data_IF_952468132950
#
_entry.id   IF_952468132950
#
_cell.length_a   1.000
_cell.length_b   1.000
_cell.length_c   1.000
_cell.angle_alpha   90.00
_cell.angle_beta   90.00
_cell.angle_gamma   90.00
#
_symmetry.space_group_name_H-M   'P 1'
#
loop_
_entity.id
_entity.type
_entity.pdbx_description
1 polymer ?
#
# COMPACT_ATOMS: atom_id res chain seq x y z
N UNK A 1 -7.31 -6.80 -14.86
CA UNK A 1 -7.07 -7.46 -13.86
C UNK A 1 -7.69 -6.33 -12.41
N UNK A 2 -8.88 -6.39 -11.22
CA UNK A 2 -8.91 -5.10 -11.00
C UNK A 2 -8.93 -5.71 -9.36
N UNK A 3 -8.81 -4.82 -8.86
CA UNK A 3 -9.15 -5.36 -7.03
C UNK A 3 -9.87 -3.97 -6.79
N UNK A 4 -11.42 -4.48 -6.50
CA UNK A 4 -12.18 -3.18 -6.34
C UNK A 4 -13.35 -3.17 -4.90
N UNK A 5 -13.83 -2.11 -4.42
CA UNK A 5 -14.39 -2.60 -3.10
C UNK A 5 -15.73 -1.86 -3.83
N UNK A 6 -16.72 -2.59 -3.33
CA UNK A 6 -18.60 -2.51 -3.93
C UNK A 6 -19.15 -2.17 -2.67
N UNK A 7 -19.63 -1.02 -2.61
CA UNK A 7 -20.62 -0.85 -1.73
C UNK A 7 -20.14 -0.76 -0.25
N UNK A 8 -18.65 -0.95 -0.19
CA UNK A 8 -18.57 -1.72 1.22
C UNK A 8 -18.06 -0.47 2.63
N UNK A 9 -18.91 -1.59 3.39
CA UNK A 9 -19.22 -0.93 4.58
C UNK A 9 -18.10 -1.41 5.56
N UNK A 10 -17.35 -1.14 6.42
CA UNK A 10 -16.39 -1.62 7.55
C UNK A 10 -16.95 -1.23 8.77
N UNK A 11 -16.79 -1.68 10.04
CA UNK A 11 -17.07 -1.85 11.07
C UNK A 11 -15.99 -2.14 11.93
N UNK A 12 -15.26 -1.30 13.21
CA UNK A 12 -14.16 -1.87 13.71
C UNK A 12 -14.26 -1.23 15.48
N UNK A 13 -14.19 -2.16 16.38
CA UNK A 13 -14.60 -1.68 17.46
C UNK A 13 -15.87 -1.51 17.92
N UNK A 14 -17.06 -1.86 17.09
CA UNK A 14 -18.33 -1.65 17.17
C UNK A 14 -18.44 -0.24 16.37
N UNK A 15 -17.83 0.35 15.84
CA UNK A 15 -17.77 1.46 15.29
C UNK A 15 -18.02 1.90 13.87
N UNK A 16 -18.67 2.51 12.87
CA UNK A 16 -18.43 2.81 11.59
C UNK A 16 -17.24 3.09 11.11
N UNK A 17 -16.52 2.85 10.06
CA UNK A 17 -14.99 3.12 9.64
C UNK A 17 -14.89 3.85 8.51
N UNK A 18 -16.29 2.65 7.48
CA UNK A 18 -15.85 2.87 5.97
C UNK A 18 -17.46 2.60 5.83
N UNK A 19 -18.22 3.74 5.25
CA UNK A 19 -19.47 3.58 4.69
C UNK A 19 -19.65 3.73 3.08
N UNK A 20 -20.45 2.83 2.80
CA UNK A 20 -21.00 2.89 1.28
C UNK A 20 -19.79 3.07 -0.06
N UNK A 21 -18.14 2.87 0.50
CA UNK A 21 -17.22 3.08 -0.54
C UNK A 21 -17.48 2.18 -1.44
N UNK A 22 -17.48 2.44 -2.89
CA UNK A 22 -17.10 2.04 -3.73
C UNK A 22 -15.75 3.01 -5.08
N UNK A 23 -14.79 2.14 -5.12
CA UNK A 23 -13.83 2.04 -5.78
C UNK A 23 -12.82 0.99 -6.57
N UNK A 24 -12.51 1.28 -7.68
CA UNK A 24 -11.69 0.38 -8.56
C UNK A 24 -10.08 0.66 -9.06
N UNK A 25 -9.38 -0.53 -8.04
CA UNK A 25 -7.88 0.05 -8.61
C UNK A 25 -7.49 -0.71 -9.80
N UNK A 26 -6.76 -0.51 -10.61
CA UNK A 26 -6.45 -0.87 -12.21
C UNK A 26 -4.55 -1.37 -11.60
N UNK A 27 -4.54 -2.63 -12.24
CA UNK A 27 -3.23 -3.26 -12.38
C UNK A 27 -2.23 -2.80 -13.21
N UNK A 28 -0.88 -2.79 -13.16
CA UNK A 28 -0.04 -2.04 -13.46
C UNK A 28 0.29 -0.65 -12.91
N UNK A 29 -0.42 0.37 -12.01
CA UNK A 29 -0.97 1.53 -11.26
C UNK A 29 -0.45 1.54 -9.93
N UNK A 30 -0.02 2.45 -9.89
CA UNK A 30 0.36 3.06 -8.88
C UNK A 30 -1.38 4.08 -7.99
N UNK A 31 -2.00 3.80 -6.80
CA UNK A 31 -3.12 4.05 -6.34
C UNK A 31 -3.10 4.27 -4.86
N UNK A 32 -3.01 6.11 -4.73
CA UNK A 32 -2.39 6.57 -3.41
C UNK A 32 -3.94 6.65 -2.75
N UNK A 33 -3.89 5.76 -1.24
CA UNK A 33 -4.98 6.66 -0.26
C UNK A 33 -4.20 7.47 0.42
N UNK A 34 -5.53 8.33 0.66
CA UNK A 34 -5.16 9.98 1.42
C UNK A 34 -6.04 10.08 1.74
N UNK A 35 -6.49 10.78 2.87
CA UNK A 35 -7.03 11.55 3.73
C UNK A 35 -6.79 11.92 5.10
N UNK A 36 -7.35 12.60 6.29
CA UNK A 36 -7.25 12.86 7.25
C UNK A 36 -7.12 11.92 8.18
N UNK A 37 -6.57 11.84 9.58
CA UNK A 37 -6.68 10.91 10.48
C UNK A 37 -7.48 10.28 11.11
N UNK A 38 -8.05 8.73 10.98
CA UNK A 38 -9.28 8.37 11.56
C UNK A 38 -10.21 8.30 10.17
N UNK A 39 -9.97 8.84 8.84
CA UNK A 39 -11.06 9.23 7.67
C UNK A 39 -11.12 7.21 7.16
N UNK A 40 -10.11 6.22 7.40
CA UNK A 40 -10.75 4.42 7.39
C UNK A 40 -9.90 4.22 6.40
N UNK A 41 -8.74 4.93 5.74
CA UNK A 41 -7.92 4.46 4.96
C UNK A 41 -6.77 3.11 5.55
N UNK A 42 -6.48 2.86 6.76
CA UNK A 42 -5.99 1.31 7.01
C UNK A 42 -7.17 0.42 6.84
N UNK A 43 -8.09 0.78 7.43
CA UNK A 43 -9.15 -0.16 7.16
C UNK A 43 -9.86 -0.81 5.87
N UNK A 44 -9.55 0.31 4.97
CA UNK A 44 -9.80 0.12 4.06
C UNK A 44 -8.68 -0.58 3.08
N UNK A 45 -7.53 -0.40 3.52
CA UNK A 45 -6.28 -1.22 3.00
C UNK A 45 -6.50 -2.95 3.30
N UNK A 46 -7.22 -3.02 4.92
CA UNK A 46 -6.93 -4.35 5.41
C UNK A 46 -8.28 -4.77 4.77
N UNK A 47 -9.42 -4.19 4.65
CA UNK A 47 -10.50 -5.40 3.88
C UNK A 47 -10.54 -5.62 1.96
N UNK A 48 -9.24 -4.64 1.37
CA UNK A 48 -8.94 -5.06 0.43
C UNK A 48 -7.83 -6.06 0.11
N UNK A 49 -7.22 -5.87 1.39
CA UNK A 49 -6.01 -7.37 1.71
C UNK A 49 -6.75 -8.72 1.92
N UNK A 50 -7.98 -8.85 2.67
CA UNK A 50 -8.61 -9.45 3.07
C UNK A 50 -8.72 -10.16 4.26
N UNK A 51 -7.82 -9.10 5.18
CA UNK A 51 -7.64 -9.02 6.08
C UNK A 51 -8.49 -8.64 7.62
N UNK A 52 -9.60 -7.43 7.06
CA UNK A 52 -10.16 -7.18 7.81
C UNK A 52 -11.93 -7.51 7.01
N UNK A 53 -12.78 -8.06 7.71
CA UNK A 53 -14.13 -8.61 6.96
C UNK A 53 -15.46 -7.27 7.04
N UNK A 54 -15.89 -7.08 5.68
CA UNK A 54 -17.15 -6.06 5.63
C UNK A 54 -17.99 -6.62 6.08
N UNK A 55 -18.76 -5.04 6.88
CA UNK A 55 -19.83 -5.24 7.20
C UNK A 55 -20.96 -5.37 6.30
N UNK A 56 -20.69 -4.99 5.38
CA UNK A 56 -21.96 -4.62 4.38
C UNK A 56 -21.05 -4.64 2.96
N UNK A 57 -21.22 -4.93 1.53
CA UNK A 57 -20.70 -4.72 0.66
C UNK A 57 -19.80 -5.83 0.29
N UNK A 58 -18.90 -5.99 -0.95
CA UNK A 58 -17.84 -6.62 -1.10
C UNK A 58 -16.57 -6.17 -1.68
N UNK A 59 -15.38 -7.16 -1.40
CA UNK A 59 -14.35 -6.65 -2.25
C UNK A 59 -14.13 -7.54 -3.00
N UNK A 60 -13.97 -7.26 -4.12
CA UNK A 60 -13.55 -8.05 -5.59
C UNK A 60 -12.21 -8.44 -6.29
N UNK A 61 -11.53 -9.45 -6.84
CA UNK A 61 -10.82 -9.65 -7.49
C UNK A 61 -10.79 -10.02 -8.35
N UNK A 62 -11.07 -9.06 -9.63
CA UNK A 62 -11.92 -9.65 -11.19
C UNK A 62 -13.20 -10.10 -10.75
N UNK A 63 -13.89 -9.49 -10.17
CA UNK A 63 -15.24 -9.62 -10.17
C UNK A 63 -15.44 -10.82 -9.29
N UNK A 64 -14.50 -11.72 -8.99
CA UNK A 64 -14.95 -12.59 -7.84
C UNK A 64 -14.92 -11.71 -6.65
N UNK A 65 -15.72 -12.00 -4.96
CA UNK A 65 -15.76 -11.78 -4.22
C UNK A 65 -14.33 -12.25 -3.28
N UNK A 66 -13.57 -11.62 -2.85
CA UNK A 66 -12.32 -12.49 -1.94
C UNK A 66 -13.06 -13.29 -0.67
N UNK A 67 -14.26 -13.61 -0.44
CA UNK A 67 -14.76 -14.23 0.83
C UNK A 67 -14.66 -15.64 -0.44
N UNK A 68 -14.56 -15.46 -1.41
CA UNK A 68 -15.22 -16.62 -2.18
C UNK A 68 -13.88 -17.56 -2.50
N UNK A 69 -12.56 -16.97 -2.48
CA UNK A 69 -11.65 -17.28 -2.62
C UNK A 69 -10.54 -17.91 -1.29
N UNK A 70 -10.03 -19.06 -1.23
CA UNK A 70 -9.14 -19.52 -0.40
C UNK A 70 -8.34 -18.62 0.17
N UNK A 71 -8.33 -18.86 1.50
CA UNK A 71 -7.28 -18.37 2.27
C UNK A 71 -5.36 -18.18 1.41
N UNK A 72 -5.54 -18.89 0.88
CA UNK A 72 -4.14 -19.09 0.29
C UNK A 72 -4.04 -18.50 -1.32
N UNK A 73 -5.25 -18.60 -1.67
CA UNK A 73 -5.23 -18.10 -3.13
C UNK A 73 -5.35 -16.69 -2.95
N UNK A 74 -6.21 -16.17 -1.95
CA UNK A 74 -5.37 -14.74 -1.74
C UNK A 74 -4.28 -14.30 -0.99
N UNK A 75 -3.70 -15.22 -0.30
CA UNK A 75 -2.53 -14.95 -0.36
C UNK A 75 -1.29 -15.31 -1.31
N UNK A 76 -1.66 -15.58 -2.16
CA UNK A 76 -0.95 -15.78 -3.88
C UNK A 76 -1.16 -14.73 -4.37
N UNK A 77 -2.47 -14.01 -4.39
CA UNK A 77 -2.91 -12.60 -5.15
C UNK A 77 -2.34 -11.36 -4.56
N UNK A 78 -2.72 -11.22 -3.43
CA UNK A 78 -2.45 -10.17 -2.61
C UNK A 78 -1.43 -10.27 -1.66
N UNK A 79 0.07 -9.52 -1.61
CA UNK A 79 0.94 -9.08 -0.69
C UNK A 79 0.26 -7.84 0.42
N UNK A 80 0.54 -7.76 1.79
CA UNK A 80 0.37 -6.84 2.31
C UNK A 80 1.86 -6.26 3.20
N UNK A 81 1.98 -5.42 2.99
CA UNK A 81 3.25 -4.65 3.69
C UNK A 81 2.52 -3.91 4.64
N UNK A 82 2.31 -4.49 6.60
CA UNK A 82 1.96 -3.40 7.62
C UNK A 82 2.47 -2.39 7.72
N UNK A 83 2.11 -0.64 8.37
CA UNK A 83 2.59 -0.17 8.89
C UNK A 83 3.64 -0.19 9.77
N UNK A 84 4.12 -1.00 11.03
CA UNK A 84 4.60 -1.72 11.86
C UNK A 84 4.47 -3.23 12.01
N UNK A 85 4.87 -3.79 11.36
CA UNK A 85 5.36 -5.05 11.53
C UNK A 85 5.72 -5.65 12.86
N UNK A 86 5.36 -6.17 13.71
CA UNK A 86 5.86 -7.07 14.91
C UNK A 86 6.89 -8.07 14.00
N UNK A 87 8.17 -7.94 14.79
CA UNK A 87 8.49 -9.64 14.11
C UNK A 87 9.29 -10.10 15.20
N UNK A 88 8.28 -11.10 15.95
CA UNK A 88 8.68 -11.64 17.18
C UNK A 88 9.82 -12.16 17.48
N UNK A 89 10.16 -12.83 16.34
CA UNK A 89 11.29 -13.65 16.32
C UNK A 89 12.83 -12.63 15.57
N UNK A 90 13.86 -12.97 16.15
CA UNK A 90 14.97 -12.60 15.35
C UNK A 90 15.75 -13.38 14.62
N UNK A 91 14.95 -13.54 13.75
CA UNK A 91 15.24 -14.17 12.42
C UNK A 91 16.26 -13.56 11.83
N UNK A 92 17.18 -14.33 10.84
CA UNK A 92 17.88 -13.87 9.85
C UNK A 92 17.03 -13.07 8.19
N UNK A 93 17.24 -12.26 7.63
CA UNK A 93 16.85 -11.80 6.60
C UNK A 93 16.66 -12.70 5.43
N UNK A 94 17.06 -13.73 5.09
CA UNK A 94 16.86 -14.49 4.22
C UNK A 94 15.33 -15.60 4.62
N UNK A 95 15.30 -15.11 5.70
CA UNK A 95 14.55 -16.49 6.65
C UNK A 95 13.36 -15.46 6.66
N UNK A 96 13.17 -13.97 7.07
CA UNK A 96 12.05 -13.50 6.85
C UNK A 96 11.49 -13.00 5.51
N UNK A 97 12.28 -12.91 4.50
CA UNK A 97 11.86 -13.06 3.20
C UNK A 97 11.27 -14.35 2.69
N UNK A 98 11.87 -15.69 3.04
CA UNK A 98 11.15 -16.61 2.71
C UNK A 98 9.64 -16.66 3.47
N UNK A 99 9.36 -16.27 4.06
CA UNK A 99 8.27 -16.61 4.29
C UNK A 99 7.33 -15.86 3.68
N UNK A 100 7.27 -14.91 2.72
CA UNK A 100 6.62 -15.04 1.49
C UNK A 100 5.94 -15.87 0.66
N UNK A 101 7.00 -16.85 0.80
CA UNK A 101 6.71 -18.23 -0.02
C UNK A 101 5.75 -19.20 0.55
N UNK A 102 5.32 -19.21 1.84
CA UNK A 102 4.49 -19.62 2.64
C UNK A 102 3.20 -20.15 1.67
N UNK A 103 2.13 -19.31 1.10
CA UNK A 103 1.23 -19.10 0.18
C UNK A 103 1.81 -20.79 -0.90
N UNK A 104 2.77 -20.91 -1.28
CA UNK A 104 2.89 -21.33 -2.44
C UNK A 104 3.33 -23.11 -1.74
N UNK A 105 3.61 -23.21 -0.84
CA UNK A 105 4.17 -24.17 0.01
C UNK A 105 5.73 -24.86 -0.78
N UNK A 106 6.45 -24.51 -1.27
CA UNK A 106 7.49 -24.33 -1.73
C UNK A 106 8.62 -23.85 -1.24
N UNK A 107 10.19 -24.35 -1.71
CA UNK A 107 11.43 -23.29 -0.97
C UNK A 107 11.20 -21.87 -1.93
N UNK A 108 11.11 -22.05 -3.15
CA UNK A 108 10.45 -20.35 -3.76
C UNK A 108 12.28 -20.04 -3.83
N UNK A 109 13.27 -20.82 -3.98
CA UNK A 109 14.59 -19.97 -3.58
C UNK A 109 14.69 -19.21 -4.68
N UNK A 110 14.25 -19.35 -6.30
CA UNK A 110 14.71 -18.32 -7.77
C UNK A 110 13.99 -17.10 -6.93
N UNK A 111 12.92 -17.30 -6.29
CA UNK A 111 11.64 -15.57 -5.97
C UNK A 111 12.40 -15.54 -4.79
N UNK A 112 13.16 -15.83 -4.12
CA UNK A 112 13.69 -15.40 -2.44
C UNK A 112 14.87 -14.25 -3.09
N UNK A 113 15.68 -15.00 -4.07
CA UNK A 113 16.84 -14.52 -4.93
C UNK A 113 17.02 -13.50 -5.34
N UNK A 114 15.36 -13.57 -6.19
CA UNK A 114 15.24 -12.30 -6.89
C UNK A 114 14.67 -10.66 -6.05
N UNK A 115 13.75 -10.94 -4.89
CA UNK A 115 13.43 -10.37 -4.82
C UNK A 115 14.32 -9.70 -3.41
N UNK A 116 16.19 -10.83 -2.93
CA UNK A 116 16.90 -10.06 -2.45
C UNK A 116 17.84 -8.96 -3.05
N UNK A 117 18.34 -9.63 -4.29
CA UNK A 117 18.45 -8.90 -5.50
C UNK A 117 17.88 -7.57 -6.29
N UNK A 118 16.83 -7.62 -6.00
CA UNK A 118 15.69 -6.50 -6.48
C UNK A 118 15.72 -5.02 -5.15
N UNK A 119 16.04 -5.21 -4.24
CA UNK A 119 16.11 -4.96 -3.11
C UNK A 119 17.60 -4.47 -2.55
N UNK A 120 18.72 -4.53 -3.18
CA UNK A 120 20.07 -4.29 -2.31
C UNK A 120 20.33 -4.99 -0.99
N UNK A 121 19.86 -6.47 -0.98
CA UNK A 121 20.06 -7.34 0.40
C UNK A 121 20.28 -8.30 0.74
N UNK A 122 21.55 -8.75 -0.59
CA UNK A 122 22.19 -9.99 -0.73
C UNK A 122 23.24 -10.06 0.51
N UNK A 123 24.48 -8.98 0.88
CA UNK A 123 24.90 -8.94 1.70
C UNK A 123 24.44 -8.69 3.17
N UNK A 124 23.02 -8.71 3.27
CA UNK A 124 22.79 -8.67 4.47
C UNK A 124 22.01 -10.19 4.95
N UNK A 125 21.72 -10.75 4.04
CA UNK A 125 21.41 -12.32 3.81
C UNK A 125 21.20 -13.11 5.27
N UNK A 126 21.94 -12.86 5.85
CA UNK A 126 22.16 -13.86 7.24
C UNK A 126 22.42 -13.30 8.50
N UNK A 127 22.21 -11.49 8.23
CA UNK A 127 22.05 -10.68 9.31
C UNK A 127 21.00 -10.68 9.95
N UNK A 128 20.65 -10.91 11.82
CA UNK A 128 19.67 -10.85 12.56
C UNK A 128 18.55 -9.09 11.98
N UNK A 129 17.11 -9.50 12.04
CA UNK A 129 16.30 -8.32 11.20
C UNK A 129 16.24 -7.53 12.73
N UNK A 130 16.74 -7.60 13.72
CA UNK A 130 16.63 -6.69 15.28
C UNK A 130 18.32 -5.83 14.92
N UNK A 131 18.98 -6.26 14.24
CA UNK A 131 20.20 -5.46 13.57
C UNK A 131 20.02 -4.71 12.46
N UNK A 132 19.19 -4.67 11.60
CA UNK A 132 18.83 -3.80 10.50
C UNK A 132 18.53 -2.25 10.99
N UNK A 133 18.74 -1.41 10.47
CA UNK A 133 18.40 -0.14 10.05
C UNK A 133 17.37 0.22 9.69
N UNK A 134 16.12 1.24 9.43
CA UNK A 134 14.59 1.33 9.11
C UNK A 134 14.70 1.49 7.91
N UNK A 135 15.86 1.70 6.96
CA UNK A 135 15.56 1.47 5.72
C UNK A 135 15.62 0.07 5.22
N UNK A 136 16.78 -0.36 5.75
CA UNK A 136 17.13 -1.71 5.62
C UNK A 136 16.11 -2.44 6.04
N UNK A 137 15.06 -2.63 7.01
CA UNK A 137 14.26 -3.34 7.83
C UNK A 137 12.85 -2.52 6.67
N UNK A 138 12.47 -1.61 6.12
CA UNK A 138 11.38 -1.40 5.12
C UNK A 138 11.87 -2.29 4.02
N UNK A 139 12.80 -2.29 3.28
CA UNK A 139 13.72 -3.04 2.23
C UNK A 139 13.26 -4.63 2.24
N UNK A 140 13.54 -5.16 3.85
CA UNK A 140 13.36 -6.93 3.70
C UNK A 140 12.16 -6.80 3.67
N UNK A 141 11.39 -5.65 4.25
CA UNK A 141 9.53 -6.46 4.72
C UNK A 141 8.78 -6.12 2.96
N UNK A 142 9.27 -4.84 2.63
CA UNK A 142 9.19 -5.23 1.00
C UNK A 142 9.77 -6.47 -0.04
N UNK A 143 11.06 -7.34 0.28
CA UNK A 143 11.52 -8.17 -0.36
C UNK A 143 10.64 -9.62 0.40
N UNK A 144 10.34 -9.40 1.66
CA UNK A 144 8.91 -10.73 1.90
C UNK A 144 7.81 -10.52 1.18
N UNK A 145 7.27 -9.44 1.11
CA UNK A 145 6.05 -9.21 -0.15
C UNK A 145 6.50 -9.61 -1.27
N UNK A 146 7.59 -9.54 -2.08
CA UNK A 146 8.22 -9.57 -3.62
C UNK A 146 8.05 -11.11 -4.07
N UNK A 147 8.72 -12.22 -3.02
CA UNK A 147 8.94 -13.22 -2.69
C UNK A 147 7.81 -14.14 -2.78
N UNK A 148 6.47 -13.13 -2.16
CA UNK A 148 5.63 -14.28 -2.51
C UNK A 148 5.17 -13.82 -4.12
N UNK A 149 5.44 -13.12 -4.55
CA UNK A 149 5.05 -13.17 -6.33
C UNK A 149 4.08 -12.33 -6.54
N UNK A 150 3.01 -11.54 -5.64
CA UNK A 150 1.81 -11.54 -5.56
C UNK A 150 1.11 -10.51 -6.97
N UNK A 151 -0.13 -10.31 -7.32
CA UNK A 151 -0.69 -9.68 -8.41
C UNK A 151 -0.75 -8.10 -7.83
N UNK A 152 -1.33 -8.07 -6.51
CA UNK A 152 -1.22 -6.57 -5.68
C UNK A 152 -0.50 -6.89 -4.28
N UNK A 153 0.38 -5.39 -4.79
CA UNK A 153 1.13 -5.11 -3.52
C UNK A 153 -0.08 -3.57 -2.73
N UNK A 154 -0.39 -3.94 -1.69
CA UNK A 154 -1.17 -3.40 -0.87
C UNK A 154 0.04 -2.60 0.42
N UNK A 155 -0.05 -1.31 0.88
CA UNK A 155 1.12 -1.18 1.61
C UNK A 155 0.89 0.49 2.37
N UNK A 156 0.23 0.23 3.61
CA UNK A 156 -0.05 1.14 4.77
C UNK A 156 1.26 1.86 5.40
N UNK A 157 1.15 2.94 5.29
CA UNK A 157 2.21 3.88 5.69
C UNK A 157 3.57 3.14 5.06
N UNK A 158 3.62 2.71 4.32
CA UNK A 158 5.69 2.25 4.34
C UNK A 158 6.98 3.41 4.29
N UNK A 159 6.41 4.36 4.12
CA UNK A 159 7.19 5.67 4.20
C UNK A 159 7.54 6.32 5.73
N UNK A 160 6.65 5.76 6.28
CA UNK A 160 6.57 7.15 7.60
C UNK A 160 7.50 6.99 8.85
N UNK A 161 8.27 6.06 8.54
CA UNK A 161 9.76 5.40 9.70
C UNK A 161 10.79 5.81 8.82
N UNK A 162 11.22 6.19 7.53
CA UNK A 162 12.38 6.58 6.18
C UNK A 162 12.61 7.61 6.26
N UNK A 163 13.87 8.29 6.21
CA UNK A 163 14.63 9.53 5.52
C UNK A 163 14.24 9.58 4.25
N UNK A 164 14.65 10.43 4.05
CA UNK A 164 13.96 11.11 2.18
C UNK A 164 14.69 10.04 1.36
N UNK A 165 16.29 9.54 1.13
CA UNK A 165 16.86 8.79 0.63
C UNK A 165 16.12 7.51 0.47
N UNK A 166 15.40 6.87 1.27
CA UNK A 166 15.14 5.83 1.60
C UNK A 166 13.73 5.48 1.26
N UNK A 167 12.33 6.77 1.17
CA UNK A 167 11.24 6.96 0.29
C UNK A 167 11.16 6.83 -0.47
N UNK A 168 12.14 7.69 -1.43
CA UNK A 168 12.32 7.54 -2.87
C UNK A 168 12.67 6.35 -3.31
N UNK A 169 13.81 5.79 -2.92
CA UNK A 169 13.86 4.34 -3.22
C UNK A 169 13.21 3.25 -3.10
N UNK A 170 12.48 3.80 -2.05
CA UNK A 170 10.98 2.55 -1.74
C UNK A 170 10.06 2.82 -2.69
N UNK A 171 9.80 3.88 -3.37
CA UNK A 171 9.08 4.67 -4.17
C UNK A 171 9.30 4.02 -5.66
N UNK A 172 10.72 3.79 -5.66
CA UNK A 172 11.38 3.26 -6.99
C UNK A 172 10.47 1.74 -7.39
N UNK A 173 11.06 1.52 -6.19
CA UNK A 173 10.66 -0.03 -6.11
C UNK A 173 9.55 -0.33 -6.38
N UNK A 174 8.31 0.51 -5.53
CA UNK A 174 6.82 -0.20 -5.94
C UNK A 174 6.51 0.31 -7.47
N UNK A 175 7.01 1.93 -8.02
CA UNK A 175 6.61 1.56 -9.25
C UNK A 175 7.84 0.82 -10.39
N UNK A 176 9.18 0.19 -10.12
CA UNK A 176 9.02 -0.83 -10.81
C UNK A 176 8.24 -2.05 -10.65
N UNK A 177 8.09 -2.46 -9.67
CA UNK A 177 6.29 -3.38 -9.73
C UNK A 177 5.46 -2.76 -10.08
N UNK A 178 4.73 -1.89 -10.48
CA UNK A 178 3.36 -1.68 -11.16
C UNK A 178 4.05 -1.26 -12.59
N UNK A 179 5.12 -1.20 -13.25
CA UNK A 179 5.67 -1.23 -14.56
C UNK A 179 5.71 -2.40 -14.75
N UNK A 180 5.92 -3.83 -14.22
CA UNK A 180 6.21 -5.11 -14.36
C UNK A 180 4.50 -5.81 -14.11
N UNK A 181 3.71 -4.81 -14.19
CA UNK A 181 1.61 -5.06 -14.20
C UNK A 181 1.23 -5.72 -12.82
N UNK A 182 2.22 -5.46 -11.68
CA UNK A 182 1.44 -5.46 -10.46
C UNK A 182 0.46 -4.87 -10.42
N UNK A 183 -0.39 -4.48 -9.77
CA UNK A 183 -1.37 -3.46 -8.60
C UNK A 183 -0.54 -2.90 -7.27
N UNK A 184 -0.30 -1.59 -7.64
CA UNK A 184 -0.16 -1.07 -5.55
C UNK A 184 -1.25 -0.10 -5.43
N UNK A 185 -1.88 -0.36 -4.41
CA UNK A 185 -2.13 0.74 -3.47
C UNK A 185 -1.69 1.12 -2.41
N UNK A 186 -1.30 2.31 -1.72
CA UNK A 186 -0.14 2.76 -0.39
C UNK A 186 -0.69 4.00 -0.28
N UNK A 187 -1.22 3.15 1.38
CA UNK A 187 -1.33 4.61 1.62
C UNK A 187 -0.28 5.68 2.40
N UNK A 188 -0.35 6.95 2.28
CA UNK A 188 -0.07 7.88 2.40
C UNK A 188 -0.41 9.09 3.36
N UNK A 189 0.48 9.86 3.88
CA UNK A 189 0.17 11.14 4.70
C UNK A 189 0.67 12.03 4.07
N UNK A 190 1.58 12.56 2.99
CA UNK A 190 2.34 12.77 2.30
C UNK A 190 1.79 13.54 0.83
N UNK A 191 0.82 14.59 1.06
CA UNK A 191 0.17 14.47 -0.73
C UNK A 191 1.18 14.75 -1.43
N UNK A 192 2.38 15.06 -1.55
CA UNK A 192 3.54 16.25 -2.50
C UNK A 192 3.73 14.48 -2.81
N UNK A 193 3.71 13.57 -1.84
CA UNK A 193 4.62 12.01 -2.61
C UNK A 193 3.08 11.73 -3.18
N UNK A 194 1.91 11.47 -2.87
CA UNK A 194 0.52 10.98 -3.66
C UNK A 194 0.79 11.62 -5.09
N UNK A 195 0.95 13.43 -5.18
CA UNK A 195 0.71 13.98 -6.41
C UNK A 195 1.95 13.36 -7.44
N UNK A 196 3.00 13.51 -6.62
CA UNK A 196 4.55 13.36 -8.06
C UNK A 196 4.41 11.83 -8.08
N UNK A 197 3.55 11.19 -7.74
CA UNK A 197 4.16 9.62 -7.38
C UNK A 197 3.34 8.37 -7.63
N UNK A 198 2.36 8.78 -7.73
CA UNK A 198 0.76 7.95 -8.05
C UNK A 198 0.15 8.37 -9.48
N UNK A 199 -0.43 7.18 -9.94
CA UNK A 199 -1.07 7.37 -11.06
C UNK A 199 -2.63 7.57 -10.77
N UNK A 200 -2.76 7.13 -9.64
CA UNK A 200 -4.63 7.54 -9.05
C UNK A 200 -4.73 7.54 -7.72
N UNK A 201 -5.38 8.06 -7.19
CA UNK A 201 -5.58 8.96 -5.65
C UNK A 201 -6.99 8.48 -5.56
N UNK A 202 -7.47 7.49 -4.19
CA UNK A 202 -8.57 7.58 -3.70
C UNK A 202 -8.58 8.66 -2.19
N UNK A 203 -9.50 9.92 -2.14
CA UNK A 203 -9.01 10.70 -1.31
C UNK A 203 -9.99 10.10 -0.02
N UNK A 204 -10.12 10.11 1.33
CA UNK A 204 -10.75 9.65 2.19
C UNK A 204 -11.37 10.71 2.81
N UNK A 205 -12.54 11.18 3.38
CA UNK A 205 -12.67 11.66 4.39
C UNK A 205 -14.29 11.26 5.20
N UNK A 206 -14.41 11.59 6.63
CA UNK A 206 -14.92 10.40 7.97
C UNK A 206 -15.70 9.10 7.04
N UNK A 207 -14.58 8.53 6.60
CA UNK A 207 -15.31 7.09 6.59
C UNK A 207 -15.87 6.33 5.24
N UNK A 208 -15.96 7.92 4.17
CA UNK A 208 -15.96 8.11 3.11
C UNK A 208 -15.42 8.03 1.61
N UNK A 209 -16.08 7.78 0.66
CA UNK A 209 -15.03 8.48 -0.50
C UNK A 209 -15.09 9.96 -1.30
N UNK A 210 -14.34 10.79 -0.45
CA UNK A 210 -14.51 12.25 -0.87
C UNK A 210 -14.29 12.91 -2.62
N UNK A 211 -13.26 11.95 -3.05
CA UNK A 211 -12.98 12.25 -4.64
C UNK A 211 -11.88 11.44 -4.90
N UNK A 212 -11.94 10.70 -6.45
CA UNK A 212 -10.62 10.40 -6.77
C UNK A 212 -10.38 10.78 -8.09
N UNK A 213 -9.30 10.40 -8.84
CA UNK A 213 -8.93 10.59 -9.98
C UNK A 213 -7.44 10.34 -10.17
N UNK A 214 -6.93 11.04 -11.39
CA UNK A 214 -5.69 11.23 -11.20
C UNK A 214 -5.39 12.52 -10.44
N UNK A 215 -3.83 12.24 -9.95
CA UNK A 215 -3.63 13.24 -8.69
C UNK A 215 -3.70 14.66 -8.65
N UNK A 216 -3.70 15.33 -9.97
CA UNK A 216 -4.11 16.69 -10.37
C UNK A 216 -5.20 17.42 -10.10
N UNK A 217 -6.39 16.29 -10.43
CA UNK A 217 -7.96 16.54 -10.05
C UNK A 217 -8.18 16.21 -9.24
N UNK A 218 -7.65 14.55 -8.49
CA UNK A 218 -8.29 14.38 -6.71
C UNK A 218 -7.55 14.90 -5.62
N UNK A 219 -6.40 15.81 -6.27
CA UNK A 219 -5.78 16.53 -5.04
C UNK A 219 -5.37 18.72 -5.47
N UNK A 220 -6.72 18.63 -6.24
CA UNK A 220 -7.04 20.26 -6.29
C UNK A 220 -7.15 20.95 -5.30
N UNK A 221 -6.98 22.37 -5.14
CA UNK A 221 -6.61 22.92 -3.75
C UNK A 221 -8.00 22.85 -3.47
N UNK A 222 -8.70 22.87 -3.57
CA UNK A 222 -10.57 23.02 -3.12
C UNK A 222 -11.01 21.78 -2.74
N UNK A 223 -10.59 20.42 -3.39
CA UNK A 223 -10.70 19.25 -2.26
C UNK A 223 -9.77 18.97 -1.15
N UNK A 224 -8.68 19.41 -0.88
CA UNK A 224 -7.48 20.23 0.05
C UNK A 224 -8.53 21.03 1.14
N UNK A 225 -8.63 21.68 0.73
CA UNK A 225 -9.93 23.03 1.42
C UNK A 225 -10.98 22.20 1.97
N UNK A 226 -11.79 21.52 1.21
CA UNK A 226 -12.95 20.80 1.79
C UNK A 226 -12.87 19.76 2.72
N UNK A 227 -11.59 19.04 2.43
CA UNK A 227 -11.01 17.57 3.20
C UNK A 227 -10.53 17.84 4.74
N UNK A 228 -9.18 19.05 4.43
CA UNK A 228 -8.35 19.23 5.23
C UNK A 228 -8.66 20.18 6.31
N UNK A 229 -9.53 21.07 5.36
CA UNK A 229 -9.92 22.50 6.21
C UNK A 229 -8.48 23.67 6.08
N UNK A 230 -7.84 23.52 4.95
CA UNK A 230 -6.63 24.36 4.88
C UNK A 230 -6.41 24.75 2.91
N UNK A 231 -6.29 26.47 3.23
CA UNK A 231 -6.03 26.19 1.92
C UNK A 231 -4.93 26.20 1.19
N UNK A 232 -4.88 25.75 -0.06
CA UNK A 232 -3.08 25.12 -0.10
C UNK A 232 -3.07 25.19 -1.79
N UNK A 233 -1.63 25.53 -1.95
CA UNK A 233 -1.72 25.59 -4.13
C UNK A 233 -0.89 24.55 -4.07
N UNK A 234 -0.49 24.43 -5.18
CA UNK A 234 0.79 23.29 -6.06
C UNK A 234 1.68 24.33 -6.67
N UNK A 235 2.63 24.35 -5.71
CA UNK A 235 3.48 24.63 -6.77
C UNK A 235 4.76 23.67 -7.72
N UNK A 236 5.66 24.43 -8.70
CA UNK A 236 6.06 23.50 -9.72
C UNK A 236 5.49 22.88 -10.59
N UNK A 237 6.67 21.75 -11.32
CA UNK A 237 5.96 21.10 -12.53
C UNK A 237 5.58 20.04 -12.13
N UNK A 238 4.77 19.25 -13.27
CA UNK A 238 4.21 17.68 -13.44
C UNK A 238 5.48 16.60 -12.55
N UNK A 239 4.92 16.37 -11.35
CA UNK A 239 5.93 14.72 -10.88
C UNK A 239 6.70 15.92 -10.16
N UNK A 240 7.13 17.28 -9.72
CA UNK A 240 8.09 17.63 -9.04
C UNK A 240 7.06 18.89 -8.46
N UNK A 241 6.18 18.44 -7.90
CA UNK A 241 5.59 19.59 -7.38
C UNK A 241 5.84 19.78 -5.62
N UNK A 242 5.36 20.88 -4.96
CA UNK A 242 5.42 21.38 -3.43
C UNK A 242 4.02 21.95 -3.24
N UNK A 243 3.79 21.21 -2.33
CA UNK A 243 1.96 21.86 -1.77
C UNK A 243 2.79 23.44 -0.65
N UNK A 244 1.98 24.28 -0.95
CA UNK A 244 2.22 25.22 0.04
C UNK A 244 1.15 25.64 0.42
N UNK A 245 0.36 25.85 1.86
CA UNK A 245 -0.14 26.16 2.86
C UNK A 245 -0.29 27.51 2.50
N UNK A 246 -1.75 28.27 2.10
CA UNK A 246 -1.69 29.81 2.33
C UNK A 246 -1.80 30.07 3.84
N UNK A 247 -1.76 30.80 4.29
CA UNK A 247 -2.23 31.77 5.66
C UNK A 247 -3.45 32.50 5.56
#
# INVERSE_FOLDING_TARGET
MTLAAENLNLTRGGRSVVEGLTAALAPGKITAIVGPNGAGKSSLLLALAGLLEPSGGAVTLDGTPLAALTPRGRAQAIGYLPQSPDIAWDVSVESLVALGRLPWRDRGTAAIEAALAALDLETLRTRPVSRLSGGERARVLLARVLAGNPRWILADEPLAALDLAHQLALIAHLKACARAGQGVAIVLHDLALAMNHADHVLVLHEGRLAQEGPPADALAGEVIARVWGVSAQWLGEPGRRGLVSGA
#
